data_IF_615499579897
#
_entry.id   IF_615499579897
#
_cell.length_a   1.000
_cell.length_b   1.000
_cell.length_c   1.000
_cell.angle_alpha   90.00
_cell.angle_beta   90.00
_cell.angle_gamma   90.00
#
_symmetry.space_group_name_H-M   'P 1'
#
loop_
_entity.id
_entity.type
_entity.pdbx_description
1 polymer ?
#
# COMPACT_ATOMS: atom_id res chain seq x y z
N UNK A 1 -17.67 1.23 -0.75
CA UNK A 1 -16.74 1.92 -2.07
C UNK A 1 -15.15 1.57 -1.70
N UNK A 2 -14.77 1.56 -3.48
CA UNK A 2 -13.82 1.28 -3.17
C UNK A 2 -12.68 2.40 -3.02
N UNK A 3 -11.45 2.09 -2.81
CA UNK A 3 -10.18 3.37 -2.83
C UNK A 3 -9.75 4.03 -4.17
N UNK A 4 -10.22 3.04 -4.79
CA UNK A 4 -9.57 3.50 -6.02
C UNK A 4 -10.63 2.69 -7.37
N UNK A 5 -11.75 3.33 -8.41
CA UNK A 5 -12.21 2.88 -8.89
C UNK A 5 -11.44 2.70 -10.14
N UNK A 6 -12.21 1.67 -11.27
CA UNK A 6 -11.64 1.18 -12.18
C UNK A 6 -11.89 2.59 -13.59
N UNK A 7 -12.46 3.15 -13.35
CA UNK A 7 -12.37 4.72 -14.20
C UNK A 7 -11.59 5.41 -13.91
N UNK A 8 -10.64 5.67 -12.89
CA UNK A 8 -9.65 6.12 -12.55
C UNK A 8 -8.20 5.63 -13.18
N UNK A 9 -8.13 4.56 -13.39
CA UNK A 9 -7.20 3.89 -14.00
C UNK A 9 -6.65 4.27 -15.59
N UNK A 10 -8.03 5.09 -16.23
CA UNK A 10 -7.66 6.11 -17.62
C UNK A 10 -6.39 6.87 -17.74
N UNK A 11 -6.59 7.50 -16.74
CA UNK A 11 -5.07 7.91 -16.25
C UNK A 11 -3.74 7.54 -15.95
N UNK A 12 -3.72 6.56 -16.56
CA UNK A 12 -2.47 5.80 -15.89
C UNK A 12 -2.53 5.03 -17.57
N UNK A 13 -3.69 4.40 -17.64
CA UNK A 13 -3.49 3.30 -19.07
C UNK A 13 -5.01 4.01 -19.41
N UNK A 14 -4.59 4.22 -21.24
CA UNK A 14 -6.02 4.80 -21.84
C UNK A 14 -7.00 3.58 -21.84
N UNK A 15 -8.14 4.19 -22.09
CA UNK A 15 -9.40 3.20 -21.90
C UNK A 15 -9.64 1.85 -22.89
N UNK A 16 -8.76 2.11 -24.45
CA UNK A 16 -8.98 1.25 -25.62
C UNK A 16 -7.83 0.02 -25.45
N UNK A 17 -6.92 1.00 -24.53
CA UNK A 17 -5.67 -0.62 -24.07
C UNK A 17 -5.89 -1.16 -22.94
N UNK A 18 -6.77 -0.90 -21.90
CA UNK A 18 -7.35 -1.62 -21.06
C UNK A 18 -8.76 -2.83 -21.91
N UNK A 19 -9.50 -2.03 -22.49
CA UNK A 19 -10.45 -2.73 -22.99
C UNK A 19 -9.63 -3.98 -23.66
N UNK A 20 -8.23 -3.33 -24.50
CA UNK A 20 -7.60 -4.59 -25.22
C UNK A 20 -6.94 -5.53 -24.26
N UNK A 21 -6.37 -5.34 -22.89
CA UNK A 21 -5.81 -6.03 -22.67
C UNK A 21 -6.76 -7.44 -22.06
N UNK A 22 -7.89 -6.37 -21.50
CA UNK A 22 -9.02 -7.07 -20.33
C UNK A 22 -10.07 -8.23 -21.29
N UNK A 23 -10.15 -7.81 -22.63
CA UNK A 23 -11.14 -8.18 -23.72
C UNK A 23 -13.04 -8.03 -22.78
N UNK A 24 -12.43 -6.13 -22.52
CA UNK A 24 -13.63 -5.70 -21.78
C UNK A 24 -14.34 -6.25 -20.70
N UNK A 25 -13.43 -6.73 -19.97
CA UNK A 25 -13.90 -7.53 -18.35
C UNK A 25 -13.19 -6.61 -17.38
N UNK A 26 -14.04 -6.28 -16.98
CA UNK A 26 -13.41 -5.37 -15.48
C UNK A 26 -12.90 -6.10 -14.67
N UNK A 27 -13.44 -7.02 -14.22
CA UNK A 27 -12.61 -8.61 -13.24
C UNK A 27 -11.60 -8.61 -13.64
N UNK A 28 -10.61 -8.37 -14.43
CA UNK A 28 -8.88 -8.34 -14.60
C UNK A 28 -8.60 -7.07 -13.79
N UNK A 29 -8.86 -5.40 -14.11
CA UNK A 29 -8.64 -4.53 -13.47
C UNK A 29 -9.04 -4.44 -11.87
N UNK A 30 -10.23 -4.99 -11.16
CA UNK A 30 -10.32 -4.84 -10.49
C UNK A 30 -9.38 -5.97 -9.12
N UNK A 31 -8.86 -7.30 -9.81
CA UNK A 31 -8.39 -7.91 -9.38
C UNK A 31 -6.86 -7.39 -8.63
N UNK A 32 -6.30 -6.29 -10.26
CA UNK A 32 -5.30 -5.60 -10.22
C UNK A 32 -4.91 -4.65 -9.30
N UNK A 33 -6.36 -3.90 -8.88
CA UNK A 33 -6.29 -2.74 -7.32
C UNK A 33 -6.19 -3.03 -6.32
N UNK A 34 -6.97 -4.28 -6.50
CA UNK A 34 -7.17 -5.26 -5.23
C UNK A 34 -5.79 -6.09 -4.64
N UNK A 35 -4.94 -6.14 -5.59
CA UNK A 35 -3.88 -6.69 -5.21
C UNK A 35 -2.46 -5.76 -4.73
N UNK A 36 -3.06 -4.63 -5.90
CA UNK A 36 -2.10 -3.30 -5.07
C UNK A 36 -2.55 -2.67 -3.88
N UNK A 37 -3.40 -2.52 -3.87
CA UNK A 37 -4.13 -1.99 -2.30
C UNK A 37 -3.33 -3.29 -1.19
N UNK A 38 -3.45 -4.58 -1.07
CA UNK A 38 -3.13 -5.43 -0.39
C UNK A 38 -1.31 -5.00 -0.26
N UNK A 39 -0.92 -5.23 -1.60
CA UNK A 39 0.81 -4.77 -1.26
C UNK A 39 0.74 -3.43 -0.28
N UNK A 40 0.32 -2.28 -1.01
CA UNK A 40 0.26 -1.17 -0.17
C UNK A 40 0.62 -1.31 1.03
N UNK A 41 -0.45 -1.73 1.46
CA UNK A 41 -1.33 -1.86 2.88
C UNK A 41 0.25 -3.08 3.70
N UNK A 42 0.64 -3.60 3.23
CA UNK A 42 1.83 -4.75 3.53
C UNK A 42 2.94 -3.55 4.16
N UNK A 43 3.20 -2.47 3.26
CA UNK A 43 4.23 -1.63 3.62
C UNK A 43 3.61 -0.47 4.57
N UNK A 44 2.58 -0.55 4.94
CA UNK A 44 2.01 1.21 5.52
C UNK A 44 1.45 0.08 6.69
N UNK A 45 2.15 -0.86 7.40
CA UNK A 45 1.88 -0.97 9.00
C UNK A 45 1.62 -0.65 9.94
N UNK A 46 2.47 0.67 10.28
CA UNK A 46 2.30 1.75 10.83
C UNK A 46 1.72 2.78 10.85
N UNK A 47 1.01 2.55 9.74
CA UNK A 47 -0.47 3.70 9.87
C UNK A 47 -1.82 2.81 9.70
N UNK A 48 -2.74 3.87 9.87
CA UNK A 48 -4.34 3.65 9.99
C UNK A 48 -4.59 3.25 8.67
N UNK A 49 -4.19 1.79 8.03
CA UNK A 49 -4.73 1.46 6.39
C UNK A 49 -6.05 1.71 6.48
N UNK A 50 -6.72 1.35 7.73
CA UNK A 50 -8.32 1.36 7.40
C UNK A 50 -8.62 2.81 7.40
N UNK A 51 -8.14 4.16 7.69
CA UNK A 51 -8.77 5.29 7.49
C UNK A 51 -8.08 5.48 6.05
N UNK A 52 -6.74 5.42 5.92
CA UNK A 52 -6.02 5.20 4.57
C UNK A 52 -7.31 5.40 3.70
N UNK A 53 -7.25 4.11 3.22
CA UNK A 53 -8.11 3.20 2.21
C UNK A 53 -9.75 3.71 2.36
N UNK A 54 -10.44 4.34 3.52
CA UNK A 54 -11.67 4.67 3.39
C UNK A 54 -11.41 5.63 3.30
N UNK A 55 -10.18 6.98 3.24
CA UNK A 55 -10.39 8.47 2.54
C UNK A 55 -11.03 8.49 0.83
N UNK A 56 -11.71 9.61 0.69
CA UNK A 56 -12.75 9.64 -0.49
C UNK A 56 -12.09 10.92 -0.81
N UNK A 57 -12.39 11.20 -2.30
CA UNK A 57 -12.08 12.42 -3.05
C UNK A 57 -11.10 13.18 -3.13
N UNK A 58 -11.19 14.44 -1.97
CA UNK A 58 -9.88 14.94 -1.59
C UNK A 58 -9.13 14.67 -0.54
N UNK A 59 -9.81 13.65 0.16
CA UNK A 59 -9.29 13.43 1.87
C UNK A 59 -8.16 12.16 1.49
N UNK A 60 -7.98 11.85 0.00
CA UNK A 60 -7.13 10.89 -0.21
C UNK A 60 -5.85 11.78 -0.87
N UNK A 61 -4.91 10.78 0.10
CA UNK A 61 -3.55 11.36 -0.23
C UNK A 61 -2.82 11.14 -1.41
N UNK A 62 -2.81 12.43 -2.18
CA UNK A 62 -2.79 12.20 -4.13
C UNK A 62 -1.24 11.39 -4.66
N UNK A 63 -0.20 11.66 -3.89
CA UNK A 63 0.94 10.77 -3.53
C UNK A 63 0.51 9.28 -4.05
N UNK A 64 -0.34 8.91 -2.78
CA UNK A 64 -0.01 7.11 -2.47
C UNK A 64 -1.55 7.39 -3.35
N UNK A 65 -2.21 7.83 -3.63
CA UNK A 65 -3.08 7.31 -4.75
C UNK A 65 -2.20 7.02 -6.06
N UNK A 66 -1.16 7.90 -6.51
CA UNK A 66 -0.98 7.96 -7.63
C UNK A 66 0.44 6.89 -7.57
N UNK A 67 0.75 6.26 -6.87
CA UNK A 67 1.70 4.73 -6.45
C UNK A 67 1.06 3.80 -6.66
N UNK A 68 -0.40 4.06 -5.63
CA UNK A 68 -1.34 2.77 -5.98
C UNK A 68 -1.89 2.63 -7.14
N UNK A 69 -1.95 3.33 -8.52
CA UNK A 69 -2.67 3.52 -9.81
C UNK A 69 -1.24 3.06 -10.10
N UNK A 70 0.16 3.26 -10.18
CA UNK A 70 1.19 2.61 -11.09
C UNK A 70 1.39 1.19 -10.56
N UNK A 71 1.31 0.69 -9.33
CA UNK A 71 1.25 -0.33 -8.83
C UNK A 71 0.66 -1.63 -9.22
N UNK A 72 -1.04 -0.97 -9.91
CA UNK A 72 -2.29 -1.72 -10.59
C UNK A 72 -1.85 -2.18 -11.70
N UNK A 73 -1.58 -0.30 -12.57
CA UNK A 73 -1.29 -0.62 -13.67
C UNK A 73 -0.20 -1.93 -14.14
N UNK A 74 1.01 -1.62 -12.89
CA UNK A 74 1.92 -3.21 -13.10
C UNK A 74 1.21 -4.40 -13.44
N UNK A 75 0.62 -4.57 -11.94
CA UNK A 75 -0.07 -5.93 -12.06
C UNK A 75 -1.21 -6.64 -13.53
N UNK A 76 -1.58 -5.13 -13.83
CA UNK A 76 -2.35 -5.51 -14.70
C UNK A 76 -1.48 -5.58 -16.28
N UNK A 77 -0.79 -5.21 -16.21
CA UNK A 77 0.12 -5.55 -17.40
C UNK A 77 0.95 -6.45 -18.37
N UNK A 78 0.64 -7.40 -16.72
CA UNK A 78 1.28 -8.71 -16.48
C UNK A 78 -0.16 -10.07 -17.75
N UNK A 79 -0.94 -9.36 -17.63
CA UNK A 79 -1.70 -10.27 -18.81
C UNK A 79 -1.16 -10.05 -20.55
N UNK A 80 -1.17 -8.72 -20.77
CA UNK A 80 -0.55 -8.14 -21.91
C UNK A 80 -0.03 -6.95 -22.28
N UNK A 81 1.21 -6.91 -22.98
CA UNK A 81 1.65 -5.38 -22.88
C UNK A 81 1.43 -4.59 -24.02
N UNK A 82 0.05 -4.88 -24.36
CA UNK A 82 -0.71 -3.72 -25.82
C UNK A 82 -1.00 -2.49 -25.29
N UNK A 83 -0.32 -1.56 -26.15
CA UNK A 83 0.22 0.00 -26.24
C UNK A 83 0.78 0.64 -25.29
N UNK A 84 1.41 -0.54 -24.22
CA UNK A 84 2.46 -0.37 -22.65
C UNK A 84 3.73 -0.27 -22.93
N UNK A 85 4.83 0.59 -23.22
CA UNK A 85 5.95 0.84 -22.39
C UNK A 85 6.62 -0.04 -20.95
N UNK A 86 6.58 -1.27 -21.10
CA UNK A 86 6.95 -1.77 -19.50
C UNK A 86 8.14 -1.41 -19.08
N UNK A 87 9.18 -1.27 -19.90
CA UNK A 87 10.15 -0.38 -18.83
C UNK A 87 9.84 0.91 -18.24
N UNK A 88 8.98 1.59 -19.26
CA UNK A 88 8.75 2.88 -17.96
C UNK A 88 7.90 2.42 -16.78
N UNK A 89 7.30 1.61 -16.97
CA UNK A 89 5.66 0.76 -16.31
C UNK A 89 6.98 0.70 -14.85
N UNK A 90 8.07 -0.69 -15.45
CA UNK A 90 8.77 -1.07 -14.58
C UNK A 90 9.43 -0.01 -13.44
N UNK A 91 10.40 1.21 -14.52
CA UNK A 91 10.60 2.59 -13.42
C UNK A 91 9.39 3.12 -12.39
N UNK A 92 8.31 3.21 -12.59
CA UNK A 92 7.73 3.65 -12.16
C UNK A 92 7.34 3.30 -10.91
N UNK A 93 6.74 1.30 -11.25
CA UNK A 93 6.53 0.38 -10.04
C UNK A 93 7.71 0.77 -8.87
N UNK A 94 8.72 0.62 -9.14
CA UNK A 94 10.14 0.58 -8.52
C UNK A 94 10.25 1.60 -7.81
N UNK A 95 10.06 3.09 -8.41
CA UNK A 95 9.85 4.43 -7.92
C UNK A 95 8.95 4.17 -6.78
N UNK A 96 7.60 3.63 -6.63
CA UNK A 96 6.50 3.39 -5.63
C UNK A 96 6.65 2.44 -4.84
N UNK A 97 7.09 1.65 -5.02
CA UNK A 97 8.40 0.11 -3.76
C UNK A 97 9.51 1.37 -3.21
N UNK A 98 10.15 1.88 -3.57
CA UNK A 98 11.01 2.70 -3.35
C UNK A 98 10.99 3.90 -2.13
N UNK A 99 9.41 4.83 -2.69
CA UNK A 99 8.79 5.41 -1.47
C UNK A 99 8.01 4.87 -0.24
N UNK A 100 7.52 3.68 -0.90
CA UNK A 100 6.85 2.81 0.53
C UNK A 100 7.95 2.35 1.63
N UNK A 101 8.96 2.06 0.85
CA UNK A 101 9.90 0.93 2.10
C UNK A 101 10.39 2.71 2.94
N UNK A 102 10.62 3.57 1.77
CA UNK A 102 11.10 5.00 3.00
C UNK A 102 10.08 5.22 3.59
N UNK A 103 8.94 5.17 3.42
CA UNK A 103 8.07 5.72 4.58
C UNK A 103 7.31 4.71 5.44
N UNK A 104 7.94 3.68 5.25
CA UNK A 104 7.20 2.41 6.04
C UNK A 104 7.68 2.90 7.31
N UNK A 105 8.70 3.49 7.80
CA UNK A 105 9.64 3.14 9.16
C UNK A 105 9.34 4.86 9.91
N UNK A 106 9.19 6.14 8.73
CA UNK A 106 8.84 7.44 9.38
C UNK A 106 8.13 8.06 9.64
N UNK A 107 7.54 9.08 10.37
CA UNK A 107 6.36 9.81 10.71
C UNK A 107 6.62 10.67 9.42
N UNK A 108 5.69 10.35 8.23
CA UNK A 108 5.12 10.96 7.69
C UNK A 108 4.02 11.70 8.02
N UNK A 109 3.62 13.21 7.88
CA UNK A 109 2.91 13.85 8.53
C UNK A 109 1.74 13.74 7.76
N UNK A 110 1.39 13.52 6.57
CA UNK A 110 0.49 13.14 5.52
C UNK A 110 -0.37 11.72 5.57
N UNK A 111 0.04 10.92 6.26
CA UNK A 111 -0.45 9.79 6.74
C UNK A 111 -1.27 9.81 8.24
N UNK A 112 -2.22 9.66 8.28
CA UNK A 112 -3.07 9.05 9.48
C UNK A 112 -1.76 7.89 10.33
N UNK A 113 -1.38 8.07 11.40
CA UNK A 113 -1.09 7.22 12.20
C UNK A 113 -1.61 6.22 12.83
N UNK A 114 -1.62 4.82 13.19
CA UNK A 114 -2.42 3.96 13.49
C UNK A 114 -2.44 4.47 15.02
N UNK A 115 -4.51 3.76 15.56
CA UNK A 115 -4.37 4.63 16.82
C UNK A 115 -3.53 3.31 17.95
N UNK A 116 -3.09 4.40 18.93
CA UNK A 116 -2.31 3.62 19.87
C UNK A 116 -2.95 2.47 20.62
N UNK A 117 -2.64 1.12 20.32
CA UNK A 117 -3.22 0.36 20.99
C UNK A 117 -3.53 0.18 22.41
N UNK A 118 -4.54 0.68 22.97
CA UNK A 118 -4.25 0.61 24.94
C UNK A 118 -4.14 -1.09 25.23
N UNK A 119 -2.68 -0.91 25.63
CA UNK A 119 -2.69 -2.66 25.99
C UNK A 119 -1.02 -3.43 25.42
N UNK A 120 -0.65 -2.30 24.50
CA UNK A 120 1.03 -2.33 24.21
C UNK A 120 1.50 -1.66 24.67
N UNK A 121 2.07 -1.74 26.10
CA UNK A 121 2.77 -1.05 26.63
C UNK A 121 4.04 -0.87 26.34
N UNK A 122 4.27 0.12 25.47
CA UNK A 122 5.40 0.48 24.65
C UNK A 122 6.56 0.56 25.87
N UNK A 123 7.19 -0.58 26.35
CA UNK A 123 8.07 -0.57 26.86
C UNK A 123 9.10 0.28 26.60
N UNK A 124 9.46 1.46 26.80
CA UNK A 124 10.61 2.38 26.45
C UNK A 124 11.99 2.20 26.09
N UNK A 125 12.08 1.22 26.45
CA UNK A 125 13.32 0.20 26.22
C UNK A 125 13.03 -0.57 24.51
N UNK A 126 11.91 -0.65 23.90
CA UNK A 126 12.03 -1.46 22.32
C UNK A 126 12.50 -0.03 21.74
N UNK A 127 13.44 0.56 21.15
CA UNK A 127 14.28 0.43 20.43
C UNK A 127 14.27 -1.51 20.01
N UNK A 128 15.46 -1.36 19.18
CA UNK A 128 15.72 -3.25 18.20
C UNK A 128 16.58 -4.20 19.50
N UNK A 129 16.15 -3.04 20.86
CA UNK A 129 17.13 -4.24 22.13
C UNK A 129 15.76 -4.54 22.81
N UNK A 130 15.36 -5.15 23.21
CA UNK A 130 14.42 -5.45 24.40
C UNK A 130 15.69 -5.89 25.80
N UNK A 131 15.32 -5.42 26.73
CA UNK A 131 16.44 -5.00 28.36
C UNK A 131 15.09 -5.86 29.06
N UNK A 132 15.85 -7.31 29.60
CA UNK A 132 14.70 -7.53 30.76
C UNK A 132 15.68 -9.19 31.63
N UNK A 133 15.56 -8.76 33.02
CA UNK A 133 16.29 -9.80 33.24
C UNK A 133 14.85 -11.24 34.04
N UNK A 134 15.01 -12.15 34.70
CA UNK A 134 14.20 -13.20 34.79
C UNK A 134 13.93 -12.64 36.21
N UNK A 135 13.06 -12.86 36.79
CA UNK A 135 11.97 -12.00 37.65
C UNK A 135 12.52 -13.27 38.94
N UNK A 136 12.80 -12.63 39.89
CA UNK A 136 13.12 -13.58 41.40
C UNK A 136 12.41 -14.69 41.81
N UNK A 137 13.06 -16.01 41.29
CA UNK A 137 12.29 -17.05 42.27
C UNK A 137 12.43 -17.39 43.66
N UNK A 138 11.43 -17.27 44.10
CA UNK A 138 11.37 -17.50 45.56
C UNK A 138 11.11 -19.15 45.98
N UNK A 139 12.18 -19.16 46.25
CA UNK A 139 11.85 -21.06 47.02
C UNK A 139 11.30 -21.01 48.45
N UNK A 140 10.32 -21.67 48.68
CA UNK A 140 9.83 -22.35 49.61
C UNK A 140 10.18 -23.17 50.43
N UNK A 141 11.39 -23.23 51.31
CA UNK A 141 11.68 -24.75 52.19
C UNK A 141 10.67 -25.48 53.05
#
# INVERSE_FOLDING_TARGET
MAYLEVEEMTTHIYEEDMDTISHGDDAAMMSAIDAAIEEVQGYLTKYDTGKIFAARGKERNPILLLFVKDIAAWHFCNICNAGVDIEMREKRYDRAIEWLRNNQNRQNPNLPAAPEQPGRQECRCCGEIAFGSNRKRDNHF
#
